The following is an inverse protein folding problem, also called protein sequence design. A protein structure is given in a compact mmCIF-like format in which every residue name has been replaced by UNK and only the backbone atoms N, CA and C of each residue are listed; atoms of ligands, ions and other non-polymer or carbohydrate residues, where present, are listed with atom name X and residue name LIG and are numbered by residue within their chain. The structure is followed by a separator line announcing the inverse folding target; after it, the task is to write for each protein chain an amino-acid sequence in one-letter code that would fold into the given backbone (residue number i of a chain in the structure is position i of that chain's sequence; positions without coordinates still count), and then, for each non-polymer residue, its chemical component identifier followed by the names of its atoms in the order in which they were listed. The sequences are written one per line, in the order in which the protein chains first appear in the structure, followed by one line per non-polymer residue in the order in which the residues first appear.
data_IF_550645680695
#
_entry.id   IF_550645680695
#
_cell.length_a   1.000
_cell.length_b   1.000
_cell.length_c   1.000
_cell.angle_alpha   90.00
_cell.angle_beta   90.00
_cell.angle_gamma   90.00
#
_symmetry.space_group_name_H-M   'P 1'
#
loop_
_entity.id
_entity.type
_entity.pdbx_description
1 polymer ?
2 polymer ?
3 non-polymer ?
4 water ?
#
loop_
_entity_poly.entity_id
_entity_poly.type
_entity_poly.pdbx_seq_one_letter_code
_entity_poly.pdbx_strand_id
2 'polyribonucleotide' 'GC' ?
#
# COMPACT_ATOMS: atom_id res chain seq x y z
N UNK A 2 2.18 -19.00 12.05
CA UNK A 2 0.94 -18.64 11.37
C UNK A 2 1.17 -18.44 9.88
N UNK A 3 2.35 -18.90 9.43
CA UNK A 3 2.69 -18.95 8.02
C UNK A 3 1.65 -19.75 7.24
N UNK A 4 1.08 -19.17 6.18
CA UNK A 4 0.03 -19.88 5.46
C UNK A 4 -0.08 -19.32 4.05
N UNK A 5 -0.35 -20.20 3.09
CA UNK A 5 -0.53 -19.75 1.71
C UNK A 5 -1.87 -19.05 1.49
N UNK A 6 -2.73 -18.95 2.52
CA UNK A 6 -3.97 -18.19 2.44
C UNK A 6 -3.83 -16.76 2.96
N UNK A 7 -2.72 -16.44 3.63
CA UNK A 7 -2.51 -15.10 4.16
C UNK A 7 -2.45 -14.07 3.03
N UNK A 8 -2.74 -12.81 3.38
CA UNK A 8 -2.79 -11.72 2.40
C UNK A 8 -1.70 -10.69 2.69
N UNK A 9 -1.03 -10.24 1.63
CA UNK A 9 -0.01 -9.21 1.73
C UNK A 9 -0.63 -7.89 1.29
N UNK A 10 -0.70 -6.95 2.22
CA UNK A 10 -1.19 -5.60 1.97
C UNK A 10 0.01 -4.67 1.82
N UNK A 11 -0.05 -3.77 0.83
CA UNK A 11 1.08 -2.88 0.60
C UNK A 11 0.55 -1.52 0.14
N UNK A 12 1.24 -0.46 0.59
CA UNK A 12 0.95 0.89 0.14
C UNK A 12 2.29 1.57 -0.09
N UNK A 13 2.37 2.35 -1.15
CA UNK A 13 3.54 3.14 -1.48
C UNK A 13 3.16 4.61 -1.47
N UNK A 14 4.15 5.46 -1.18
CA UNK A 14 4.07 6.88 -1.50
C UNK A 14 5.14 7.18 -2.55
N UNK A 15 4.81 8.10 -3.47
CA UNK A 15 5.66 8.36 -4.62
C UNK A 15 5.81 9.86 -4.83
N UNK A 16 6.79 10.23 -5.67
CA UNK A 16 6.95 11.63 -6.07
C UNK A 16 5.98 12.05 -7.17
N UNK A 17 5.15 11.13 -7.65
CA UNK A 17 4.14 11.49 -8.63
C UNK A 17 3.49 10.23 -9.15
N UNK A 18 2.73 10.39 -10.24
CA UNK A 18 1.86 9.32 -10.73
C UNK A 18 2.47 8.49 -11.86
N UNK A 19 3.66 8.85 -12.35
CA UNK A 19 4.20 8.23 -13.55
C UNK A 19 5.41 7.39 -13.19
N UNK A 20 5.34 6.05 -13.24
CA UNK A 20 6.49 5.23 -12.81
C UNK A 20 7.77 5.49 -13.59
N UNK A 21 7.67 5.96 -14.83
CA UNK A 21 8.86 6.17 -15.64
C UNK A 21 9.61 7.42 -15.22
N UNK A 22 8.95 8.33 -14.54
CA UNK A 22 9.50 9.62 -14.18
C UNK A 22 9.70 9.77 -12.68
N UNK A 23 8.87 9.12 -11.89
CA UNK A 23 8.78 9.37 -10.46
C UNK A 23 9.35 8.20 -9.69
N UNK A 24 9.44 8.36 -8.37
CA UNK A 24 10.16 7.41 -7.54
C UNK A 24 9.31 7.04 -6.33
N UNK A 25 9.63 5.91 -5.74
CA UNK A 25 9.00 5.50 -4.48
C UNK A 25 9.74 6.17 -3.34
N UNK A 26 9.00 6.84 -2.45
CA UNK A 26 9.59 7.45 -1.26
C UNK A 26 9.12 6.82 0.04
N UNK A 27 8.07 6.01 0.03
CA UNK A 27 7.73 5.28 1.24
C UNK A 27 7.08 3.96 0.88
N UNK A 28 7.30 2.95 1.71
CA UNK A 28 6.67 1.65 1.52
C UNK A 28 6.28 1.10 2.89
N UNK A 29 5.14 0.43 2.95
CA UNK A 29 4.75 -0.25 4.18
C UNK A 29 3.99 -1.49 3.76
N UNK A 30 4.10 -2.55 4.56
CA UNK A 30 3.37 -3.78 4.31
C UNK A 30 2.72 -4.26 5.59
N UNK A 31 1.60 -4.97 5.43
CA UNK A 31 0.91 -5.64 6.53
C UNK A 31 0.50 -7.02 6.02
N UNK A 32 0.60 -8.03 6.87
CA UNK A 32 0.10 -9.36 6.55
C UNK A 32 -1.16 -9.61 7.38
N UNK A 33 -2.25 -9.97 6.72
CA UNK A 33 -3.42 -10.47 7.42
C UNK A 33 -3.61 -11.94 7.09
N UNK A 34 -4.42 -12.62 7.91
CA UNK A 34 -4.88 -13.93 7.48
C UNK A 34 -6.01 -13.73 6.47
N UNK A 35 -6.57 -14.84 6.00
CA UNK A 35 -7.61 -14.75 4.98
C UNK A 35 -8.90 -14.15 5.51
N UNK A 36 -9.07 -14.09 6.83
CA UNK A 36 -10.23 -13.48 7.45
C UNK A 36 -9.99 -12.01 7.80
N UNK A 37 -8.87 -11.44 7.35
CA UNK A 37 -8.48 -10.03 7.50
C UNK A 37 -7.98 -9.69 8.89
N UNK A 38 -7.74 -10.67 9.76
CA UNK A 38 -7.10 -10.36 11.04
C UNK A 38 -5.65 -9.98 10.80
N UNK A 39 -5.22 -8.85 11.38
CA UNK A 39 -3.86 -8.39 11.17
C UNK A 39 -2.90 -9.26 11.97
N UNK A 40 -1.97 -9.92 11.27
CA UNK A 40 -1.03 -10.84 11.91
C UNK A 40 0.29 -10.15 12.26
N UNK A 41 0.78 -9.27 11.40
CA UNK A 41 2.08 -8.64 11.57
C UNK A 41 2.19 -7.44 10.66
N UNK A 42 2.88 -6.40 11.12
CA UNK A 42 3.16 -5.25 10.29
C UNK A 42 4.62 -5.30 9.88
N UNK A 43 4.86 -5.02 8.60
CA UNK A 43 6.19 -5.10 8.05
C UNK A 43 6.97 -3.83 8.24
N UNK A 44 8.13 -3.76 7.59
CA UNK A 44 8.95 -2.54 7.68
C UNK A 44 8.23 -1.34 7.10
N UNK A 45 8.28 -0.23 7.81
CA UNK A 45 7.76 1.05 7.33
C UNK A 45 8.98 1.88 6.94
N UNK A 46 9.21 2.05 5.63
CA UNK A 46 10.50 2.50 5.13
C UNK A 46 10.32 3.78 4.33
N UNK A 47 10.93 4.86 4.81
CA UNK A 47 11.13 6.05 3.99
C UNK A 47 12.38 5.82 3.15
N UNK A 48 12.25 5.90 1.84
CA UNK A 48 13.31 5.55 0.91
C UNK A 48 14.00 6.82 0.47
N UNK A 49 15.33 6.86 0.63
CA UNK A 49 16.06 8.06 0.28
C UNK A 49 15.96 8.34 -1.22
N UNK A 50 15.76 9.62 -1.54
CA UNK A 50 15.82 10.12 -2.91
C UNK A 50 16.55 11.45 -2.89
N UNK A 51 17.35 11.73 -3.91
CA UNK A 51 18.04 13.02 -3.98
C UNK A 51 17.07 14.15 -4.27
N UNK A 52 17.54 15.39 -4.01
CA UNK A 52 16.67 16.56 -4.21
C UNK A 52 16.15 16.62 -5.64
N UNK A 53 16.97 16.23 -6.63
CA UNK A 53 16.52 16.33 -8.01
C UNK A 53 15.28 15.51 -8.25
N UNK A 54 15.12 14.40 -7.52
CA UNK A 54 13.91 13.60 -7.65
C UNK A 54 12.76 14.21 -6.84
N UNK A 55 13.05 14.71 -5.65
CA UNK A 55 12.00 15.40 -4.89
C UNK A 55 11.52 16.63 -5.65
N UNK A 56 12.39 17.23 -6.46
CA UNK A 56 12.06 18.44 -7.19
C UNK A 56 11.11 18.17 -8.35
N UNK A 57 10.80 16.91 -8.64
CA UNK A 57 9.79 16.62 -9.64
C UNK A 57 8.38 16.70 -9.08
N UNK A 58 8.23 16.87 -7.76
CA UNK A 58 6.90 16.75 -7.16
C UNK A 58 6.06 17.97 -7.50
N UNK A 59 4.79 17.74 -7.82
CA UNK A 59 3.86 18.83 -8.06
C UNK A 59 3.42 19.42 -6.73
N UNK A 60 2.48 20.36 -6.76
CA UNK A 60 2.06 21.01 -5.51
C UNK A 60 1.38 20.03 -4.56
N UNK A 61 0.47 19.21 -5.09
CA UNK A 61 -0.20 18.23 -4.24
C UNK A 61 0.81 17.35 -3.52
N UNK A 62 1.77 16.82 -4.27
CA UNK A 62 2.77 15.92 -3.69
C UNK A 62 3.65 16.68 -2.70
N UNK A 63 4.12 17.86 -3.08
CA UNK A 63 5.01 18.60 -2.20
C UNK A 63 4.33 18.93 -0.88
N UNK A 64 3.13 19.49 -0.94
CA UNK A 64 2.45 19.90 0.28
C UNK A 64 2.06 18.69 1.12
N UNK A 65 1.52 17.64 0.48
CA UNK A 65 1.12 16.45 1.22
C UNK A 65 2.29 15.80 1.94
N UNK A 66 3.36 15.50 1.20
CA UNK A 66 4.48 14.76 1.78
C UNK A 66 5.36 15.61 2.68
N UNK A 67 5.35 16.94 2.51
CA UNK A 67 6.05 17.77 3.48
C UNK A 67 5.26 17.85 4.79
N UNK A 68 3.96 18.10 4.68
CA UNK A 68 3.14 18.29 5.88
C UNK A 68 3.05 17.02 6.71
N UNK A 69 3.18 15.87 6.09
CA UNK A 69 3.14 14.61 6.82
C UNK A 69 4.44 14.29 7.53
N UNK A 70 5.52 15.01 7.22
CA UNK A 70 6.83 14.67 7.74
C UNK A 70 7.61 13.69 6.89
N UNK A 71 7.00 13.17 5.81
CA UNK A 71 7.68 12.18 4.98
C UNK A 71 8.88 12.77 4.27
N UNK A 72 8.78 14.00 3.75
CA UNK A 72 9.91 14.57 3.01
C UNK A 72 11.13 14.65 3.90
N UNK A 73 10.96 15.12 5.14
CA UNK A 73 12.09 15.16 6.07
C UNK A 73 12.65 13.77 6.31
N UNK A 74 11.77 12.77 6.45
CA UNK A 74 12.24 11.40 6.66
C UNK A 74 12.98 10.88 5.43
N UNK A 75 12.51 11.23 4.24
CA UNK A 75 13.19 10.83 3.00
C UNK A 75 14.58 11.45 2.95
N UNK A 76 14.68 12.75 3.26
CA UNK A 76 15.97 13.42 3.22
C UNK A 76 16.95 12.79 4.20
N UNK A 77 16.48 12.38 5.37
CA UNK A 77 17.37 11.79 6.37
C UNK A 77 17.63 10.31 6.15
N UNK A 78 16.84 9.65 5.30
CA UNK A 78 16.91 8.20 5.21
C UNK A 78 18.23 7.75 4.61
N UNK A 79 18.72 6.62 5.09
CA UNK A 79 19.88 5.96 4.52
C UNK A 79 19.52 4.59 3.94
N UNK A 80 18.29 4.46 3.45
CA UNK A 80 17.78 3.20 2.92
C UNK A 80 17.42 3.41 1.45
N UNK A 81 18.04 2.62 0.57
CA UNK A 81 17.77 2.66 -0.86
C UNK A 81 16.65 1.68 -1.22
N UNK A 82 16.18 1.77 -2.47
CA UNK A 82 15.14 0.86 -2.94
C UNK A 82 15.55 -0.60 -2.75
N UNK A 83 16.79 -0.93 -3.11
CA UNK A 83 17.24 -2.31 -2.99
C UNK A 83 17.22 -2.77 -1.54
N UNK A 84 17.68 -1.92 -0.62
CA UNK A 84 17.65 -2.29 0.78
C UNK A 84 16.22 -2.40 1.29
N UNK A 85 15.33 -1.54 0.81
CA UNK A 85 13.93 -1.63 1.19
C UNK A 85 13.30 -2.93 0.68
N UNK A 86 13.67 -3.36 -0.52
CA UNK A 86 13.20 -4.66 -1.00
C UNK A 86 13.71 -5.77 -0.09
N UNK A 87 15.00 -5.74 0.23
CA UNK A 87 15.58 -6.79 1.06
C UNK A 87 14.85 -6.89 2.41
N UNK A 88 14.67 -5.76 3.07
CA UNK A 88 13.96 -5.73 4.35
C UNK A 88 12.54 -6.27 4.21
N UNK A 89 11.84 -5.85 3.15
CA UNK A 89 10.44 -6.25 3.00
C UNK A 89 10.34 -7.73 2.68
N UNK A 90 11.21 -8.24 1.80
CA UNK A 90 11.20 -9.67 1.51
C UNK A 90 11.55 -10.50 2.73
N UNK A 91 12.52 -10.04 3.54
CA UNK A 91 12.89 -10.81 4.71
C UNK A 91 11.71 -10.92 5.69
N UNK A 92 10.88 -9.88 5.74
CA UNK A 92 9.68 -9.91 6.56
C UNK A 92 8.64 -10.86 5.96
N UNK A 93 8.31 -10.67 4.67
CA UNK A 93 7.21 -11.42 4.07
C UNK A 93 7.47 -12.91 4.07
N UNK A 94 8.73 -13.33 3.91
CA UNK A 94 9.03 -14.76 3.86
C UNK A 94 8.68 -15.47 5.16
N UNK A 95 8.50 -14.72 6.25
CA UNK A 95 8.14 -15.33 7.52
C UNK A 95 6.65 -15.56 7.65
N UNK A 96 5.84 -15.04 6.74
CA UNK A 96 4.39 -15.02 6.94
C UNK A 96 3.60 -15.60 5.78
N UNK A 97 4.08 -15.43 4.54
CA UNK A 97 3.35 -15.87 3.35
C UNK A 97 4.35 -16.46 2.36
N UNK A 98 4.05 -17.59 1.73
CA UNK A 98 4.95 -18.12 0.69
C UNK A 98 4.92 -17.28 -0.57
N UNK A 99 6.02 -17.39 -1.32
CA UNK A 99 6.19 -16.66 -2.57
C UNK A 99 5.10 -17.01 -3.57
N UNK A 100 4.57 -16.00 -4.25
CA UNK A 100 3.67 -16.19 -5.36
C UNK A 100 2.24 -16.55 -5.02
N UNK A 101 1.84 -16.49 -3.75
CA UNK A 101 0.53 -16.97 -3.33
C UNK A 101 -0.48 -15.87 -3.06
N UNK A 102 -0.04 -14.73 -2.49
CA UNK A 102 -0.98 -13.68 -2.14
C UNK A 102 -1.20 -12.72 -3.30
N UNK A 103 -2.45 -12.40 -3.65
CA UNK A 103 -2.68 -11.24 -4.51
C UNK A 103 -2.11 -10.00 -3.84
N UNK A 104 -1.90 -8.97 -4.64
CA UNK A 104 -1.53 -7.69 -4.05
C UNK A 104 -2.80 -7.01 -3.55
N UNK A 105 -2.76 -6.51 -2.31
CA UNK A 105 -3.95 -6.06 -1.60
C UNK A 105 -3.81 -4.59 -1.23
N UNK A 106 -4.85 -3.80 -1.50
CA UNK A 106 -4.85 -2.40 -1.11
C UNK A 106 -5.95 -1.64 -1.80
N UNK A 107 -5.80 -0.31 -1.86
CA UNK A 107 -6.72 0.59 -2.55
C UNK A 107 -6.09 1.06 -3.85
N UNK A 108 -6.79 0.82 -4.97
CA UNK A 108 -6.28 1.16 -6.32
C UNK A 108 -4.86 0.62 -6.49
N UNK A 109 -4.68 -0.60 -6.02
CA UNK A 109 -3.39 -1.25 -5.88
C UNK A 109 -2.70 -1.48 -7.23
N UNK A 110 -3.44 -1.36 -8.34
CA UNK A 110 -2.80 -1.40 -9.63
C UNK A 110 -1.74 -0.33 -9.80
N UNK A 111 -1.95 0.85 -9.21
CA UNK A 111 -0.96 1.91 -9.33
C UNK A 111 0.33 1.55 -8.60
N UNK A 112 0.21 1.07 -7.36
CA UNK A 112 1.39 0.59 -6.63
C UNK A 112 2.09 -0.51 -7.43
N UNK A 113 1.34 -1.45 -7.99
CA UNK A 113 2.00 -2.53 -8.71
C UNK A 113 2.80 -1.99 -9.90
N UNK A 114 2.29 -0.95 -10.57
CA UNK A 114 3.05 -0.34 -11.65
C UNK A 114 4.42 0.12 -11.17
N UNK A 115 4.46 0.76 -9.99
CA UNK A 115 5.73 1.22 -9.45
C UNK A 115 6.59 0.05 -9.01
N UNK A 116 5.99 -1.03 -8.49
CA UNK A 116 6.79 -2.21 -8.16
C UNK A 116 7.40 -2.83 -9.41
N UNK A 117 6.62 -2.97 -10.50
CA UNK A 117 7.19 -3.53 -11.73
C UNK A 117 8.41 -2.75 -12.18
N UNK A 118 8.34 -1.42 -12.12
CA UNK A 118 9.40 -0.57 -12.64
C UNK A 118 10.59 -0.51 -11.68
N UNK A 119 10.32 -0.31 -10.39
CA UNK A 119 11.37 0.03 -9.44
C UNK A 119 11.73 -1.08 -8.48
N UNK A 120 10.87 -2.08 -8.29
CA UNK A 120 11.13 -3.16 -7.34
C UNK A 120 10.63 -4.49 -7.89
N UNK A 121 11.09 -4.89 -9.08
CA UNK A 121 10.54 -6.12 -9.68
C UNK A 121 10.73 -7.37 -8.84
N UNK A 122 11.82 -7.45 -8.07
CA UNK A 122 12.00 -8.61 -7.18
C UNK A 122 10.90 -8.68 -6.14
N UNK A 123 10.38 -7.54 -5.69
CA UNK A 123 9.26 -7.55 -4.76
C UNK A 123 7.94 -7.82 -5.48
N UNK A 124 7.73 -7.19 -6.65
CA UNK A 124 6.52 -7.48 -7.41
C UNK A 124 6.35 -8.97 -7.63
N UNK A 125 7.46 -9.66 -7.91
CA UNK A 125 7.41 -11.09 -8.22
C UNK A 125 6.97 -11.94 -7.03
N UNK A 126 6.97 -11.37 -5.81
CA UNK A 126 6.54 -12.14 -4.65
C UNK A 126 5.03 -12.32 -4.61
N UNK A 127 4.28 -11.48 -5.32
CA UNK A 127 2.82 -11.54 -5.30
C UNK A 127 2.30 -12.48 -6.38
N UNK A 128 1.16 -13.13 -6.10
CA UNK A 128 0.36 -13.74 -7.13
C UNK A 128 -0.05 -12.67 -8.14
N UNK A 129 -0.40 -13.09 -9.36
CA UNK A 129 -0.72 -12.09 -10.38
C UNK A 129 -2.02 -11.35 -10.09
N UNK A 130 -2.89 -11.87 -9.23
CA UNK A 130 -4.17 -11.22 -9.04
C UNK A 130 -4.07 -10.03 -8.08
N UNK A 131 -5.16 -9.28 -8.04
CA UNK A 131 -5.27 -8.03 -7.28
C UNK A 131 -6.48 -8.13 -6.37
N UNK A 132 -6.31 -7.73 -5.12
CA UNK A 132 -7.46 -7.52 -4.24
C UNK A 132 -7.52 -6.02 -4.02
N UNK A 133 -8.38 -5.36 -4.80
CA UNK A 133 -8.51 -3.92 -4.81
C UNK A 133 -9.76 -3.53 -4.03
N UNK A 134 -9.56 -2.98 -2.83
CA UNK A 134 -10.70 -2.61 -2.00
C UNK A 134 -11.56 -1.56 -2.69
N UNK A 135 -10.93 -0.72 -3.54
CA UNK A 135 -11.69 0.32 -4.23
C UNK A 135 -12.63 -0.24 -5.28
N UNK A 136 -12.40 -1.45 -5.75
CA UNK A 136 -13.42 -2.10 -6.58
C UNK A 136 -14.74 -2.19 -5.82
N UNK A 137 -14.68 -2.63 -4.56
CA UNK A 137 -15.90 -2.76 -3.77
C UNK A 137 -16.49 -1.40 -3.45
N UNK A 138 -15.63 -0.41 -3.17
CA UNK A 138 -16.10 0.95 -2.95
C UNK A 138 -16.92 1.45 -4.13
N UNK A 139 -16.42 1.22 -5.35
CA UNK A 139 -17.08 1.73 -6.55
C UNK A 139 -18.39 1.01 -6.80
N UNK A 140 -18.42 -0.30 -6.58
CA UNK A 140 -19.67 -1.04 -6.78
C UNK A 140 -20.70 -0.63 -5.73
N UNK A 141 -20.25 -0.41 -4.50
CA UNK A 141 -21.16 0.06 -3.45
C UNK A 141 -21.70 1.44 -3.78
N UNK A 142 -20.85 2.32 -4.30
CA UNK A 142 -21.32 3.66 -4.65
C UNK A 142 -22.46 3.61 -5.66
N UNK A 143 -22.43 2.63 -6.57
CA UNK A 143 -23.48 2.54 -7.58
C UNK A 143 -24.68 1.71 -7.15
N UNK A 144 -24.48 0.69 -6.32
CA UNK A 144 -25.58 -0.19 -5.96
C UNK A 144 -26.31 0.24 -4.69
N UNK A 145 -25.61 0.81 -3.71
CA UNK A 145 -26.28 1.30 -2.51
C UNK A 145 -25.41 2.38 -1.87
N UNK A 146 -25.35 3.57 -2.45
CA UNK A 146 -24.37 4.57 -2.00
C UNK A 146 -24.55 5.02 -0.55
N UNK A 147 -25.75 4.88 0.03
CA UNK A 147 -25.93 5.33 1.41
C UNK A 147 -25.07 4.54 2.38
N UNK A 148 -24.64 3.34 2.01
CA UNK A 148 -23.74 2.55 2.85
C UNK A 148 -22.45 3.32 3.12
N UNK A 149 -21.98 4.07 2.12
CA UNK A 149 -20.67 4.70 2.23
C UNK A 149 -20.63 5.83 3.25
N UNK A 150 -21.78 6.37 3.63
CA UNK A 150 -21.77 7.39 4.66
C UNK A 150 -21.47 6.84 6.04
N UNK A 151 -21.43 5.52 6.20
CA UNK A 151 -21.16 4.92 7.50
C UNK A 151 -19.68 4.59 7.70
N UNK A 152 -18.82 4.93 6.75
CA UNK A 152 -17.38 4.70 6.90
C UNK A 152 -16.62 5.89 6.35
N UNK A 153 -15.56 6.29 7.05
CA UNK A 153 -14.78 7.47 6.71
C UNK A 153 -13.30 7.13 6.85
N UNK A 154 -12.48 7.86 6.12
CA UNK A 154 -11.03 7.67 6.14
C UNK A 154 -10.33 8.98 6.46
N UNK A 155 -9.21 8.86 7.19
CA UNK A 155 -8.39 10.02 7.48
C UNK A 155 -7.52 10.41 6.28
N UNK A 156 -6.97 9.40 5.58
CA UNK A 156 -6.17 9.62 4.39
C UNK A 156 -4.96 10.51 4.62
N UNK A 157 -4.03 10.07 5.45
CA UNK A 157 -2.89 10.90 5.84
C UNK A 157 -1.71 10.78 4.90
N UNK A 158 -1.71 9.77 4.05
CA UNK A 158 -0.60 9.46 3.14
C UNK A 158 0.68 9.14 3.89
N UNK A 159 0.53 8.65 5.12
CA UNK A 159 1.55 7.85 5.77
C UNK A 159 1.24 6.39 5.43
N UNK A 160 2.17 5.72 4.75
CA UNK A 160 1.86 4.45 4.08
C UNK A 160 1.27 3.41 5.05
N UNK A 161 1.82 3.27 6.25
CA UNK A 161 1.27 2.24 7.13
C UNK A 161 -0.15 2.60 7.58
N UNK A 162 -0.40 3.89 7.87
CA UNK A 162 -1.73 4.26 8.33
C UNK A 162 -2.75 4.07 7.23
N UNK A 163 -2.37 4.36 5.99
CA UNK A 163 -3.32 4.24 4.89
C UNK A 163 -3.61 2.78 4.58
N UNK A 164 -2.62 1.90 4.73
CA UNK A 164 -2.93 0.50 4.48
C UNK A 164 -3.76 -0.08 5.63
N UNK A 165 -3.55 0.40 6.86
CA UNK A 165 -4.45 0.02 7.93
C UNK A 165 -5.88 0.47 7.62
N UNK A 166 -6.03 1.64 6.99
CA UNK A 166 -7.37 2.10 6.63
C UNK A 166 -7.97 1.26 5.49
N UNK A 167 -7.13 0.77 4.58
CA UNK A 167 -7.62 -0.12 3.53
C UNK A 167 -8.20 -1.40 4.12
N UNK A 168 -7.49 -2.01 5.07
CA UNK A 168 -7.99 -3.22 5.73
C UNK A 168 -9.28 -2.92 6.47
N UNK A 169 -9.34 -1.79 7.19
CA UNK A 169 -10.56 -1.43 7.91
C UNK A 169 -11.72 -1.21 6.95
N UNK A 170 -11.44 -0.64 5.78
CA UNK A 170 -12.49 -0.42 4.78
C UNK A 170 -13.05 -1.75 4.30
N UNK A 171 -12.17 -2.71 4.02
CA UNK A 171 -12.65 -4.02 3.58
C UNK A 171 -13.39 -4.73 4.70
N UNK A 172 -12.90 -4.62 5.94
CA UNK A 172 -13.64 -5.16 7.06
C UNK A 172 -15.04 -4.57 7.13
N UNK A 173 -15.16 -3.27 6.90
CA UNK A 173 -16.47 -2.62 6.88
C UNK A 173 -17.34 -3.19 5.78
N UNK A 174 -16.78 -3.35 4.56
CA UNK A 174 -17.57 -3.90 3.46
C UNK A 174 -18.05 -5.31 3.75
N UNK A 175 -17.21 -6.12 4.41
CA UNK A 175 -17.63 -7.49 4.64
C UNK A 175 -18.91 -7.54 5.46
N UNK A 176 -19.03 -6.66 6.46
CA UNK A 176 -20.27 -6.66 7.22
C UNK A 176 -21.38 -5.90 6.51
N UNK A 177 -21.03 -4.89 5.71
CA UNK A 177 -22.04 -3.95 5.21
C UNK A 177 -22.59 -4.31 3.84
N UNK A 178 -21.79 -4.91 2.97
CA UNK A 178 -22.26 -5.22 1.61
C UNK A 178 -22.09 -6.68 1.22
N UNK A 179 -21.31 -7.47 1.93
CA UNK A 179 -21.23 -8.91 1.65
C UNK A 179 -22.19 -9.68 2.54
N UNK A 180 -22.55 -10.90 2.09
CA UNK A 180 -23.31 -11.82 2.91
C UNK A 180 -22.57 -13.13 3.12
N UNK A 181 -21.27 -13.14 2.87
CA UNK A 181 -20.42 -14.30 3.11
C UNK A 181 -19.28 -13.92 4.04
X LIG C 1 -2.09 4.30 -2.07
#
# INVERSE_FOLDING_TARGET
MSFSDQNLIWIDLEMTGLDPEMHKIIEMATIVTDSELNILAEGPVIAIHQPESELAKMDEWCTTTHTASGLVARVRQSQVSEEEAIDQTLAFLKQWVPEGKSPICGNSIGQDRRFLYKHMPRLEAYFHYRYIDVSTIKELTRRWQPEVLKEFSKTGSHLALDDIRESIAELQFYRKAVFKI
NA NA
#
